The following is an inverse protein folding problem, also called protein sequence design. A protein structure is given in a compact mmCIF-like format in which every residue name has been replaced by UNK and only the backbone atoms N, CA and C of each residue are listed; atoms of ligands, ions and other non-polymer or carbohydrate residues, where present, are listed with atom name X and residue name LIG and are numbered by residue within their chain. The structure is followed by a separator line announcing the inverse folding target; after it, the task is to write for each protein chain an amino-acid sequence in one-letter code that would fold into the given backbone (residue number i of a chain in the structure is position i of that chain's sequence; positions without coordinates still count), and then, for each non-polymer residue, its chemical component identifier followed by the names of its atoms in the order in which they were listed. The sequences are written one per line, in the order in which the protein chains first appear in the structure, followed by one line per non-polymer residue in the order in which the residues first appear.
data_IF_247743765030
#
_entry.id   IF_247743765030
#
_cell.length_a   1.000
_cell.length_b   1.000
_cell.length_c   1.000
_cell.angle_alpha   90.00
_cell.angle_beta   90.00
_cell.angle_gamma   90.00
#
_symmetry.space_group_name_H-M   'P 1'
#
loop_
_entity.id
_entity.type
_entity.pdbx_description
1 polymer ?
#
# COMPACT_ATOMS: atom_id res chain seq x y z
N UNK A 1 -21.76 18.95 34.30
CA UNK A 1 -21.94 18.09 33.41
C UNK A 1 -22.06 19.28 31.88
N UNK A 2 -21.45 18.55 31.06
CA UNK A 2 -21.27 19.63 29.46
C UNK A 2 -22.71 18.52 29.07
N UNK A 3 -23.95 19.57 28.96
CA UNK A 3 -25.44 19.02 28.23
C UNK A 3 -24.59 18.87 27.17
N UNK A 4 -25.07 17.31 26.38
CA UNK A 4 -24.78 17.04 25.08
C UNK A 4 -25.75 18.23 23.89
N UNK A 5 -25.33 18.84 23.02
CA UNK A 5 -26.07 19.70 22.19
C UNK A 5 -26.83 18.72 21.20
N UNK A 6 -28.34 19.32 21.39
CA UNK A 6 -29.62 17.70 20.51
C UNK A 6 -28.92 17.55 19.07
N UNK A 7 -28.66 18.32 18.43
CA UNK A 7 -27.75 18.26 17.42
C UNK A 7 -26.81 16.95 17.08
N UNK A 8 -25.83 16.87 18.61
CA UNK A 8 -25.09 15.39 18.28
C UNK A 8 -25.30 14.24 18.72
N UNK A 9 -25.13 13.07 17.47
CA UNK A 9 -25.25 11.64 17.57
C UNK A 9 -25.38 11.21 19.23
N UNK A 10 -25.85 10.17 19.25
CA UNK A 10 -25.93 9.59 20.38
C UNK A 10 -24.66 9.14 21.05
N UNK A 11 -24.07 8.53 20.30
CA UNK A 11 -22.83 7.69 20.38
C UNK A 11 -21.75 8.44 19.04
N UNK A 12 -20.70 8.77 19.39
CA UNK A 12 -19.45 9.29 18.59
C UNK A 12 -18.23 9.32 19.17
N UNK A 13 -17.91 7.15 19.07
CA UNK A 13 -16.09 7.41 19.35
C UNK A 13 -15.38 8.06 18.39
N UNK A 14 -14.31 8.09 19.28
CA UNK A 14 -12.76 8.92 18.74
C UNK A 14 -12.64 7.99 18.07
N UNK A 15 -12.01 8.38 16.83
CA UNK A 15 -10.70 7.54 15.81
C UNK A 15 -9.64 7.11 16.56
N UNK A 16 -9.89 5.63 16.86
CA UNK A 16 -8.06 4.87 17.27
C UNK A 16 -7.49 5.59 16.27
N UNK A 17 -6.07 5.02 17.25
CA UNK A 17 -4.72 5.43 16.55
C UNK A 17 -4.93 5.17 15.38
N UNK A 18 -4.25 5.85 14.28
CA UNK A 18 -4.68 5.46 12.92
C UNK A 18 -5.11 4.99 12.47
N UNK A 19 -6.60 4.60 12.38
CA UNK A 19 -7.62 4.25 12.15
C UNK A 19 -8.07 4.76 10.68
N UNK A 20 -8.66 4.27 9.76
CA UNK A 20 -8.88 4.63 8.51
C UNK A 20 -10.41 4.87 8.58
N UNK A 21 -10.45 5.96 7.90
CA UNK A 21 -11.99 6.96 8.03
C UNK A 21 -13.24 6.07 7.70
N UNK A 22 -12.62 5.20 7.04
CA UNK A 22 -14.27 4.16 6.47
C UNK A 22 -14.40 3.65 7.60
N UNK A 23 -13.32 2.86 8.07
CA UNK A 23 -13.37 1.98 9.80
C UNK A 23 -13.94 2.74 10.51
N UNK A 24 -13.72 4.06 10.90
CA UNK A 24 -14.31 4.85 12.05
C UNK A 24 -16.19 5.56 11.88
N UNK A 25 -16.10 5.28 10.41
CA UNK A 25 -17.31 5.68 10.31
C UNK A 25 -18.86 4.89 10.69
N UNK A 26 -17.86 3.57 10.65
CA UNK A 26 -18.77 2.02 10.10
C UNK A 26 -18.56 1.85 11.52
N UNK A 27 -17.62 2.31 12.44
CA UNK A 27 -17.73 1.94 13.88
C UNK A 27 -18.76 3.20 14.86
N UNK A 28 -19.09 4.17 14.19
CA UNK A 28 -19.54 5.20 14.75
C UNK A 28 -21.31 4.81 14.35
N UNK A 29 -21.74 4.13 13.11
CA UNK A 29 -22.61 4.18 12.59
C UNK A 29 -23.42 2.63 13.52
N UNK A 30 -22.28 2.06 14.12
CA UNK A 30 -22.98 0.35 14.86
C UNK A 30 -22.95 1.29 16.03
N UNK A 31 -22.61 1.95 16.45
CA UNK A 31 -22.28 2.54 17.87
C UNK A 31 -23.87 2.77 17.92
N UNK A 32 -24.36 3.86 16.97
CA UNK A 32 -25.36 4.36 16.93
C UNK A 32 -26.91 3.13 16.54
N UNK A 33 -26.42 2.21 16.22
CA UNK A 33 -27.53 0.99 16.13
C UNK A 33 -28.02 1.06 14.63
N UNK A 34 -27.23 2.11 13.89
CA UNK A 34 -27.40 2.14 12.44
C UNK A 34 -27.00 1.17 11.16
N UNK A 35 -27.59 0.60 10.10
CA UNK A 35 -26.75 0.63 8.68
C UNK A 35 -26.13 1.22 8.32
N UNK A 36 -24.57 1.28 8.28
CA UNK A 36 -23.96 2.24 7.92
C UNK A 36 -24.39 3.04 6.18
N UNK A 37 -25.54 2.01 5.38
CA UNK A 37 -26.35 3.00 4.41
C UNK A 37 -26.71 3.85 4.62
N UNK A 38 -27.76 3.70 5.68
CA UNK A 38 -28.68 4.33 6.19
C UNK A 38 -28.10 4.97 7.12
N UNK A 39 -27.55 5.23 8.14
CA UNK A 39 -26.48 6.17 8.85
C UNK A 39 -25.75 7.50 7.72
N UNK A 40 -25.32 6.79 6.64
CA UNK A 40 -24.94 8.10 5.83
C UNK A 40 -25.72 8.91 5.18
N UNK A 41 -26.96 8.27 4.82
CA UNK A 41 -27.82 8.62 4.43
C UNK A 41 -28.68 9.70 5.04
N UNK A 42 -28.55 9.13 5.90
CA UNK A 42 -29.78 10.32 7.41
C UNK A 42 -28.93 11.26 7.71
N UNK A 43 -27.41 11.30 7.72
CA UNK A 43 -27.04 12.12 8.74
C UNK A 43 -25.87 13.15 7.88
N UNK A 44 -25.20 12.27 6.98
CA UNK A 44 -24.56 13.39 5.52
C UNK A 44 -25.68 13.66 4.67
N UNK A 45 -26.64 13.47 4.56
CA UNK A 45 -27.53 13.55 3.17
C UNK A 45 -26.64 12.58 1.88
N UNK A 46 -25.81 11.82 1.97
CA UNK A 46 -25.24 11.68 0.93
C UNK A 46 -25.04 9.56 0.61
N UNK A 47 -26.08 9.24 0.18
CA UNK A 47 -26.34 7.92 -0.45
C UNK A 47 -25.10 7.51 -1.12
N UNK A 48 -24.49 8.09 -1.60
CA UNK A 48 -23.13 7.80 -2.48
C UNK A 48 -21.85 8.03 -2.01
N UNK A 49 -21.78 8.22 -1.03
CA UNK A 49 -20.31 8.20 -0.20
C UNK A 49 -19.95 6.68 0.34
N UNK A 50 -20.85 5.65 0.53
CA UNK A 50 -20.34 4.60 0.32
C UNK A 50 -19.67 3.69 -0.46
N UNK A 51 -20.31 4.21 -2.19
CA UNK A 51 -19.75 3.89 -3.28
C UNK A 51 -18.99 4.24 -3.84
N UNK A 52 -17.89 5.17 -3.76
CA UNK A 52 -16.93 5.45 -4.01
C UNK A 52 -15.52 5.36 -2.51
N UNK A 53 -14.32 6.01 -3.09
CA UNK A 53 -13.11 5.75 -2.34
C UNK A 53 -13.48 7.14 -1.30
N UNK A 54 -13.72 6.45 0.02
CA UNK A 54 -14.62 7.75 0.95
C UNK A 54 -12.93 8.22 2.15
N UNK A 55 -12.24 7.17 1.98
CA UNK A 55 -11.08 7.04 2.91
C UNK A 55 -9.97 8.35 1.86
N UNK A 56 -10.01 8.57 0.81
CA UNK A 56 -9.13 9.50 -0.26
C UNK A 56 -9.09 11.02 0.38
N UNK A 57 -10.27 11.94 0.35
CA UNK A 57 -10.38 12.90 0.68
C UNK A 57 -12.10 13.40 1.24
N UNK A 58 -12.13 13.97 2.46
CA UNK A 58 -13.68 14.38 2.82
C UNK A 58 -13.90 15.88 1.91
N UNK A 59 -15.02 15.56 1.76
CA UNK A 59 -15.18 17.41 0.93
C UNK A 59 -15.83 18.48 2.49
N UNK A 60 -15.70 19.35 2.11
CA UNK A 60 -15.90 20.34 3.41
C UNK A 60 -17.13 20.57 3.96
N UNK A 61 -18.02 19.85 3.26
CA UNK A 61 -19.34 20.22 3.72
C UNK A 61 -19.49 18.51 4.26
N UNK A 62 -18.96 17.77 4.36
CA UNK A 62 -19.43 16.66 4.85
C UNK A 62 -18.15 16.45 6.33
N UNK A 63 -16.79 17.49 5.90
CA UNK A 63 -16.17 17.49 6.90
C UNK A 63 -16.39 18.17 8.34
N UNK A 64 -17.41 19.41 7.72
CA UNK A 64 -18.37 20.16 8.81
C UNK A 64 -18.96 19.83 9.56
N UNK A 65 -19.85 19.01 8.60
CA UNK A 65 -21.01 17.96 9.30
C UNK A 65 -20.59 17.14 10.22
N UNK A 66 -19.85 15.62 10.18
CA UNK A 66 -18.85 15.08 10.62
C UNK A 66 -18.34 16.26 12.25
N UNK A 67 -17.70 16.98 11.99
CA UNK A 67 -17.12 17.64 13.08
C UNK A 67 -18.09 18.39 14.33
N UNK A 68 -19.07 18.85 13.60
CA UNK A 68 -19.89 19.21 14.49
C UNK A 68 -21.11 18.08 14.86
N UNK A 69 -21.61 16.56 14.53
CA UNK A 69 -22.19 15.67 15.30
C UNK A 69 -21.46 14.42 15.94
N UNK A 70 -19.85 14.72 15.71
CA UNK A 70 -19.40 13.83 16.48
C UNK A 70 -18.46 14.89 17.75
N UNK A 71 -18.62 15.86 17.61
CA UNK A 71 -17.57 16.85 18.32
C UNK A 71 -16.33 16.62 18.46
N UNK A 72 -15.77 16.46 17.09
CA UNK A 72 -14.09 16.06 16.95
C UNK A 72 -13.54 17.55 16.19
N UNK A 73 -12.54 17.83 16.46
CA UNK A 73 -11.89 18.32 15.52
C UNK A 73 -11.50 18.48 14.48
N UNK A 74 -11.88 19.37 13.14
CA UNK A 74 -12.04 18.73 11.91
C UNK A 74 -10.51 17.84 11.60
N UNK A 75 -9.46 18.08 11.86
CA UNK A 75 -8.35 18.08 12.15
C UNK A 75 -7.83 16.32 12.61
N UNK A 76 -8.46 16.05 13.20
CA UNK A 76 -8.80 14.72 14.03
C UNK A 76 -9.48 13.64 12.94
N UNK A 77 -10.65 14.34 12.16
CA UNK A 77 -10.99 13.41 11.25
C UNK A 77 -10.16 13.40 9.75
N UNK A 78 -9.82 14.80 9.59
CA UNK A 78 -8.42 14.44 7.79
C UNK A 78 -7.60 13.73 8.20
N UNK A 79 -7.16 13.39 9.83
CA UNK A 79 -6.23 12.49 9.85
C UNK A 79 -6.45 11.26 9.74
N UNK A 80 -7.20 10.65 9.53
CA UNK A 80 -8.30 9.45 9.26
C UNK A 80 -8.24 9.52 7.33
N UNK A 81 -7.65 10.40 6.72
CA UNK A 81 -7.92 10.07 5.48
C UNK A 81 -6.47 9.95 4.92
N UNK A 82 -6.29 9.44 3.48
CA UNK A 82 -5.66 9.27 2.91
C UNK A 82 -4.77 10.84 2.37
N UNK A 83 -5.76 11.95 2.51
CA UNK A 83 -5.11 13.27 2.42
C UNK A 83 -3.89 13.41 3.16
N UNK A 84 -3.53 13.15 4.23
CA UNK A 84 -2.47 12.81 4.90
C UNK A 84 -1.12 12.39 3.85
N UNK A 85 -1.35 12.10 3.16
CA UNK A 85 0.10 11.44 2.16
C UNK A 85 0.34 12.50 0.95
N UNK A 86 -0.70 13.47 1.19
CA UNK A 86 -0.42 15.02 -0.04
C UNK A 86 0.60 15.68 1.14
N UNK A 87 1.57 15.73 -0.21
CA UNK A 87 2.68 16.41 0.43
C UNK A 87 4.07 15.93 0.72
N UNK A 88 4.04 15.22 1.49
CA UNK A 88 5.18 14.47 1.60
C UNK A 88 5.45 13.09 1.37
N UNK A 89 4.23 12.31 0.69
CA UNK A 89 4.33 11.24 -0.49
C UNK A 89 3.82 11.55 -1.94
N UNK A 90 2.91 12.07 -2.23
CA UNK A 90 2.54 12.62 -3.58
C UNK A 90 2.14 14.02 -3.55
N UNK A 91 2.60 14.94 -4.32
CA UNK A 91 2.39 16.01 -4.70
C UNK A 91 0.64 16.35 -4.76
N UNK A 92 -0.35 15.15 -5.24
CA UNK A 92 -1.57 15.63 -5.50
C UNK A 92 -2.07 14.46 -5.17
N UNK A 93 -3.10 14.06 -4.11
CA UNK A 93 -4.39 13.05 -4.04
C UNK A 93 -5.19 13.09 -5.48
N UNK A 94 -5.19 12.28 -6.23
CA UNK A 94 -6.35 12.55 -7.00
C UNK A 94 -7.83 11.95 -6.77
N UNK A 95 -8.75 12.40 -6.81
CA UNK A 95 -9.82 12.28 -5.99
C UNK A 95 -10.32 10.77 -6.66
N UNK A 96 -10.26 10.11 -8.08
CA UNK A 96 -11.04 8.88 -8.46
C UNK A 96 -9.87 8.09 -9.34
N UNK A 97 -8.92 8.15 -9.69
CA UNK A 97 -7.85 7.50 -10.36
C UNK A 97 -6.70 7.16 -9.33
N UNK A 98 -5.80 6.61 -10.24
CA UNK A 98 -4.82 5.60 -9.28
C UNK A 98 -3.59 6.60 -9.07
N UNK A 99 -3.15 6.58 -7.56
CA UNK A 99 -2.40 7.57 -6.99
C UNK A 99 -1.31 6.42 -6.49
N UNK A 100 0.21 7.11 -6.64
CA UNK A 100 1.18 6.24 -6.22
C UNK A 100 0.87 6.38 -4.44
N UNK A 101 1.65 5.22 -3.94
CA UNK A 101 0.92 5.06 -2.72
C UNK A 101 0.32 4.68 -2.22
N UNK A 102 -1.06 4.45 -2.55
CA UNK A 102 -2.94 3.91 -2.38
C UNK A 102 -2.96 3.12 -3.28
N UNK A 103 -3.54 1.99 -1.99
CA UNK A 103 -3.75 0.70 -2.83
C UNK A 103 -5.39 1.36 -3.65
N UNK A 104 -5.70 1.00 -4.72
CA UNK A 104 -6.88 0.68 -4.68
C UNK A 104 -8.64 0.30 -4.08
N UNK A 105 -9.37 1.09 -3.91
CA UNK A 105 -10.54 1.21 -3.28
C UNK A 105 -11.14 0.09 -3.86
N UNK A 106 -11.41 -1.28 -3.38
CA UNK A 106 -12.28 -2.23 -3.96
C UNK A 106 -13.97 -1.87 -4.16
N UNK A 107 -13.77 -0.95 -5.07
CA UNK A 107 -14.91 -0.99 -6.09
C UNK A 107 -15.68 -1.98 -6.88
N UNK A 108 -16.97 -2.34 -6.32
CA UNK A 108 -17.50 -3.81 -6.91
C UNK A 108 -18.19 -3.44 -8.24
N UNK A 109 -17.68 -3.64 -9.36
CA UNK A 109 -17.87 -3.23 -11.20
C UNK A 109 -17.52 -4.15 -11.67
N UNK A 110 -18.33 -4.40 -12.98
CA UNK A 110 -18.58 -5.63 -13.92
C UNK A 110 -17.32 -6.20 -14.32
N UNK A 111 -16.72 -7.42 -14.18
CA UNK A 111 -15.68 -7.89 -14.75
C UNK A 111 -14.05 -7.49 -14.43
N UNK A 112 -13.98 -6.45 -13.09
CA UNK A 112 -13.07 -6.41 -12.17
C UNK A 112 -12.41 -6.72 -11.51
N UNK A 113 -10.90 -7.80 -11.36
CA UNK A 113 -10.52 -7.65 -9.90
C UNK A 113 -11.08 -6.57 -8.69
N UNK A 114 -11.84 -6.98 -7.72
CA UNK A 114 -11.79 -5.77 -7.00
C UNK A 114 -10.36 -6.21 -5.54
N UNK A 115 -9.74 -4.89 -5.53
CA UNK A 115 -8.55 -4.96 -4.36
C UNK A 115 -9.89 -4.76 -2.99
N UNK A 116 -9.30 -5.36 -2.44
CA UNK A 116 -9.73 -5.32 -0.71
C UNK A 116 -8.75 -4.75 0.01
N UNK A 117 -9.29 -4.09 1.17
CA UNK A 117 -8.43 -3.42 2.39
C UNK A 117 -7.29 -4.71 2.89
N UNK A 118 -5.86 -5.14 2.56
CA UNK A 118 -5.36 -6.11 3.52
C UNK A 118 -5.32 -5.77 4.76
N UNK A 119 -5.39 -6.68 5.20
CA UNK A 119 -5.63 -6.59 7.17
C UNK A 119 -4.37 -7.36 7.93
N UNK A 120 -4.40 -6.85 9.18
CA UNK A 120 -3.79 -8.03 10.23
C UNK A 120 -4.52 -8.58 10.82
N UNK A 121 -4.51 -9.90 11.15
CA UNK A 121 -5.97 -10.68 11.75
C UNK A 121 -5.38 -10.36 13.22
N UNK A 122 -4.36 -10.36 13.96
CA UNK A 122 -4.20 -9.88 15.04
C UNK A 122 -4.27 -8.65 15.38
N UNK A 123 -4.42 -7.74 14.86
CA UNK A 123 -4.50 -6.13 15.26
C UNK A 123 -6.27 -6.52 15.00
N UNK A 124 -6.73 -7.15 14.48
CA UNK A 124 -8.08 -7.15 14.44
C UNK A 124 -8.97 -8.05 15.46
N UNK A 125 -7.81 -9.26 16.31
CA UNK A 125 -8.61 -9.78 17.55
C UNK A 125 -8.06 -9.41 18.35
N UNK A 126 -7.19 -7.76 18.56
CA UNK A 126 -7.25 -7.16 19.72
C UNK A 126 -7.61 -5.85 19.90
N UNK A 127 -8.43 -5.93 21.28
CA UNK A 127 -9.45 -4.74 21.77
C UNK A 127 -10.48 -4.85 20.75
N UNK A 128 -10.95 -3.98 20.23
CA UNK A 128 -11.71 -3.24 19.86
C UNK A 128 -11.28 -3.06 18.12
N UNK A 129 -12.16 -4.06 17.30
CA UNK A 129 -11.43 -3.97 15.92
C UNK A 129 -11.57 -3.04 14.89
N UNK A 130 -10.92 -2.17 14.11
CA UNK A 130 -10.54 -1.71 13.37
C UNK A 130 -9.49 -1.46 12.41
N UNK A 131 -9.65 -1.03 11.16
CA UNK A 131 -8.89 -1.11 9.96
C UNK A 131 -7.87 0.25 9.82
N UNK A 132 -6.34 0.33 9.89
CA UNK A 132 -5.84 0.97 9.99
C UNK A 132 -5.53 1.69 8.42
N UNK A 133 -5.47 3.05 8.21
CA UNK A 133 -4.90 4.21 7.27
C UNK A 133 -3.72 3.40 6.70
N UNK A 134 -2.74 3.07 7.44
CA UNK A 134 -1.62 2.15 7.03
C UNK A 134 -1.51 1.43 5.72
N UNK A 135 -2.71 0.41 6.25
CA UNK A 135 -3.51 -0.71 5.39
C UNK A 135 -3.81 -0.22 3.56
N UNK A 136 -4.13 0.87 3.96
CA UNK A 136 -4.36 1.47 2.14
C UNK A 136 -2.97 1.61 1.38
N UNK A 137 -2.14 1.64 2.36
CA UNK A 137 -0.93 2.17 1.66
C UNK A 137 -0.21 0.92 0.91
N UNK A 138 0.25 1.34 -0.13
CA UNK A 138 1.54 0.00 -1.12
C UNK A 138 2.94 -0.25 -0.63
N UNK A 139 3.11 0.66 0.30
CA UNK A 139 4.36 0.60 0.71
C UNK A 139 4.10 -0.08 2.41
N UNK A 140 3.44 -0.60 2.74
CA UNK A 140 2.81 -1.09 3.60
C UNK A 140 2.19 -2.60 3.97
N UNK A 141 2.96 -3.04 3.46
CA UNK A 141 2.48 -5.05 3.13
C UNK A 141 2.53 -5.70 4.36
N UNK A 142 3.19 -4.87 5.37
CA UNK A 142 3.79 -5.96 6.81
C UNK A 142 2.76 -5.18 8.24
N UNK A 143 2.17 -5.68 9.07
CA UNK A 143 1.85 -4.89 10.06
C UNK A 143 3.32 -5.18 10.96
N UNK A 144 3.46 -3.61 11.17
CA UNK A 144 4.78 -3.14 12.16
C UNK A 144 4.96 -3.77 13.52
N UNK A 145 3.37 -3.84 14.31
CA UNK A 145 3.05 -4.16 15.72
C UNK A 145 3.15 -5.81 15.46
N UNK A 146 3.22 -6.38 14.52
CA UNK A 146 3.15 -7.64 14.76
C UNK A 146 4.41 -8.17 14.09
N UNK A 147 4.78 -7.27 13.42
CA UNK A 147 6.46 -8.40 12.27
C UNK A 147 5.72 -9.22 11.09
N UNK A 148 4.13 -9.54 10.83
CA UNK A 148 3.59 -10.25 9.91
C UNK A 148 3.22 -9.69 8.79
N UNK A 149 2.99 -10.16 7.19
CA UNK A 149 3.13 -10.04 6.50
C UNK A 149 0.76 -9.44 6.54
N UNK A 150 0.84 -8.54 5.51
CA UNK A 150 -0.88 -8.43 5.74
C UNK A 150 -1.73 -9.91 5.02
N UNK A 151 -2.85 -9.76 5.42
CA UNK A 151 -3.93 -10.21 4.70
C UNK A 151 -4.55 -9.85 3.41
N UNK A 152 -4.02 -10.45 2.15
CA UNK A 152 -5.08 -9.65 0.98
C UNK A 152 -6.48 -10.03 1.05
N UNK A 153 -6.90 -11.11 1.53
CA UNK A 153 -8.53 -11.55 1.26
C UNK A 153 -8.58 -12.46 2.90
N UNK A 154 -10.08 -12.68 2.88
CA UNK A 154 -10.59 -13.43 3.47
C UNK A 154 -9.74 -15.30 3.89
N UNK A 155 -9.82 -15.59 4.65
CA UNK A 155 -8.72 -17.05 4.94
C UNK A 155 -9.73 -17.88 4.14
N UNK A 156 -11.15 -17.96 4.50
CA UNK A 156 -12.76 -19.06 3.89
C UNK A 156 -12.59 -18.86 2.25
N UNK A 157 -12.83 -17.96 1.83
CA UNK A 157 -12.84 -18.11 0.40
C UNK A 157 -12.34 -16.88 -0.59
N UNK A 158 -10.99 -16.54 -0.38
CA UNK A 158 -10.27 -15.64 -0.34
C UNK A 158 -10.89 -14.06 -1.43
N UNK A 159 -12.07 -14.02 -0.62
CA UNK A 159 -12.38 -12.96 -1.15
C UNK A 159 -11.75 -11.93 -0.21
N UNK A 160 -11.33 -10.72 -1.38
CA UNK A 160 -11.02 -9.15 -0.57
C UNK A 160 -11.76 -8.77 0.52
N UNK A 161 -11.11 -8.12 1.48
CA UNK A 161 -11.81 -7.21 2.52
C UNK A 161 -12.10 -6.32 2.55
N UNK A 162 -13.55 -6.12 2.38
CA UNK A 162 -14.45 -4.90 2.04
C UNK A 162 -15.43 -4.72 3.01
N UNK A 163 -15.14 -4.22 4.24
CA UNK A 163 -16.13 -4.61 5.49
C UNK A 163 -16.96 -3.48 5.36
N UNK A 164 -16.55 -2.03 4.21
CA UNK A 164 -17.90 -1.40 4.23
C UNK A 164 -18.97 -1.76 3.32
N UNK A 165 -18.79 -2.57 2.53
CA UNK A 165 -19.83 -3.46 1.93
C UNK A 165 -20.95 -5.02 2.37
N UNK A 166 -20.46 -4.65 3.72
CA UNK A 166 -21.12 -6.19 4.59
C UNK A 166 -22.76 -6.06 4.25
N UNK A 167 -23.22 -5.17 3.90
CA UNK A 167 -24.64 -4.83 3.64
C UNK A 167 -25.13 -5.45 2.17
N UNK A 168 -24.33 -5.45 1.59
CA UNK A 168 -24.46 -5.92 -0.17
C UNK A 168 -24.14 -7.49 -0.36
N UNK A 169 -23.58 -8.07 0.03
CA UNK A 169 -22.97 -9.77 0.38
C UNK A 169 -24.53 -10.17 -0.10
N UNK A 170 -24.22 -11.65 -0.52
CA UNK A 170 -25.28 -12.32 -0.77
C UNK A 170 -25.36 -13.43 0.79
N UNK A 171 -26.93 -12.89 1.19
CA UNK A 171 -27.43 -13.91 2.17
C UNK A 171 -27.11 -12.71 3.43
N UNK A 172 -26.65 -11.33 2.67
CA UNK A 172 -26.41 -10.79 4.49
C UNK A 172 -27.87 -9.36 4.02
N UNK A 173 -29.19 -9.63 3.21
CA UNK A 173 -30.34 -8.47 3.12
C UNK A 173 -30.49 -7.99 4.52
N UNK A 174 -30.33 -9.03 5.48
CA UNK A 174 -30.64 -8.50 7.10
C UNK A 174 -29.42 -8.22 7.87
N UNK A 175 -27.75 -8.04 7.56
CA UNK A 175 -27.37 -7.56 8.27
C UNK A 175 -27.58 -6.67 8.93
N UNK A 176 -28.12 -7.11 10.46
CA UNK A 176 -28.00 -6.07 11.39
C UNK A 176 -26.94 -5.14 12.09
N UNK A 177 -26.88 -3.83 12.21
CA UNK A 177 -26.19 -2.97 12.56
C UNK A 177 -24.66 -3.34 13.33
N UNK A 178 -25.16 -4.86 13.60
CA UNK A 178 -24.51 -5.47 15.04
C UNK A 178 -23.06 -6.25 14.28
N UNK A 179 -23.36 -6.50 13.04
CA UNK A 179 -22.42 -7.47 12.78
C UNK A 179 -21.23 -6.93 12.21
N UNK A 180 -19.83 -7.70 12.96
CA UNK A 180 -18.58 -7.11 12.98
C UNK A 180 -17.76 -6.92 12.02
N UNK A 181 -16.86 -5.73 11.91
CA UNK A 181 -16.75 -5.21 10.81
C UNK A 181 -15.17 -6.27 10.29
N UNK A 182 -15.00 -7.96 11.34
CA UNK A 182 -14.23 -8.57 11.17
C UNK A 182 -14.77 -9.72 10.39
N UNK A 183 -16.00 -9.34 10.31
CA UNK A 183 -16.71 -10.62 9.20
C UNK A 183 -16.65 -10.53 7.43
N UNK A 184 -16.34 -11.69 7.00
CA UNK A 184 -16.52 -11.46 5.56
C UNK A 184 -17.62 -10.73 4.83
N UNK A 185 -17.86 -10.47 3.77
CA UNK A 185 -19.06 -10.03 3.37
C UNK A 185 -19.33 -10.71 2.08
N UNK A 186 -18.75 -11.90 2.04
CA UNK A 186 -18.88 -13.06 0.87
C UNK A 186 -19.28 -14.33 1.37
N UNK A 187 -18.57 -15.10 2.56
CA UNK A 187 -18.58 -16.09 2.85
C UNK A 187 -19.29 -15.99 4.38
N UNK A 188 -19.61 -15.07 4.67
CA UNK A 188 -19.76 -14.54 6.65
C UNK A 188 -18.60 -14.94 7.25
N UNK A 189 -17.55 -15.78 6.95
CA UNK A 189 -16.43 -16.08 8.11
C UNK A 189 -15.84 -15.14 8.89
N UNK A 190 -14.79 -15.55 10.02
CA UNK A 190 -14.46 -14.63 10.75
C UNK A 190 -12.81 -14.18 9.83
N UNK A 191 -12.54 -13.41 9.68
CA UNK A 191 -11.37 -12.71 8.68
C UNK A 191 -10.29 -12.90 9.90
N UNK A 192 -10.62 -13.03 11.29
CA UNK A 192 -9.13 -13.42 12.15
C UNK A 192 -8.74 -14.61 12.59
N UNK A 193 -9.89 -15.33 12.09
CA UNK A 193 -9.58 -16.83 11.61
C UNK A 193 -8.31 -17.21 10.61
N UNK A 194 -6.99 -16.92 10.92
CA UNK A 194 -5.87 -17.25 9.35
C UNK A 194 -5.36 -18.35 10.49
N UNK A 195 -4.92 -19.57 9.63
CA UNK A 195 -3.85 -20.53 9.82
C UNK A 195 -2.74 -19.62 9.85
N UNK A 196 -1.51 -19.55 10.79
CA UNK A 196 0.07 -18.99 10.33
C UNK A 196 -0.26 -17.68 9.14
N UNK A 197 0.57 -16.57 10.13
CA UNK A 197 0.68 -15.75 9.49
C UNK A 197 2.47 -15.56 9.20
N UNK A 198 2.53 -15.10 8.01
CA UNK A 198 3.44 -15.42 7.20
C UNK A 198 4.48 -13.81 7.76
N UNK A 199 6.04 -14.40 8.68
CA UNK A 199 6.87 -13.28 8.91
C UNK A 199 6.72 -12.44 7.72
N UNK A 200 7.47 -10.82 8.27
CA UNK A 200 7.67 -9.98 7.39
C UNK A 200 9.07 -10.51 7.40
N UNK A 201 10.30 -10.07 6.22
CA UNK A 201 11.31 -9.35 6.07
C UNK A 201 11.80 -8.44 6.82
N UNK A 202 13.25 -8.38 7.75
CA UNK A 202 13.24 -7.32 8.65
C UNK A 202 13.60 -6.06 7.72
N UNK A 203 14.35 -6.24 6.35
CA UNK A 203 14.58 -5.32 5.37
C UNK A 203 13.13 -4.68 4.94
N UNK A 204 12.18 -5.39 4.75
CA UNK A 204 10.53 -5.07 4.50
C UNK A 204 10.30 -3.66 5.64
N UNK A 205 10.13 -4.81 6.82
CA UNK A 205 9.71 -3.38 7.93
C UNK A 205 10.59 -2.46 8.45
N UNK A 206 11.92 -2.41 8.08
CA UNK A 206 12.99 -1.30 7.78
C UNK A 206 12.34 -0.49 7.05
N UNK A 207 12.53 -1.01 5.78
CA UNK A 207 12.17 -0.12 4.10
C UNK A 207 10.77 0.79 4.89
N UNK A 208 9.45 0.24 5.24
CA UNK A 208 8.38 0.35 5.98
C UNK A 208 8.50 1.19 7.13
N UNK A 209 9.14 0.99 8.00
CA UNK A 209 9.80 2.87 8.66
C UNK A 209 10.53 3.93 8.08
N UNK A 210 10.92 3.97 6.74
CA UNK A 210 11.60 5.12 6.08
C UNK A 210 10.09 5.57 5.65
N UNK A 211 8.94 5.36 5.33
CA UNK A 211 7.94 5.85 5.04
C UNK A 211 7.46 6.19 6.31
N UNK A 212 7.26 6.06 7.44
CA UNK A 212 6.84 6.38 8.58
C UNK A 212 7.48 7.65 8.95
N UNK A 213 8.78 7.77 8.89
CA UNK A 213 9.59 8.92 8.73
C UNK A 213 9.10 10.14 8.24
N UNK A 214 9.29 9.95 6.69
CA UNK A 214 8.97 10.94 5.67
C UNK A 214 7.18 11.11 6.16
N UNK A 215 6.32 10.68 6.65
CA UNK A 215 5.01 10.96 7.20
C UNK A 215 5.08 11.55 8.00
N UNK A 216 5.98 11.39 9.57
CA UNK A 216 5.84 12.06 10.54
C UNK A 216 6.81 13.39 10.63
N UNK A 217 8.34 13.00 9.60
CA UNK A 217 9.41 13.81 9.96
C UNK A 217 9.14 14.95 9.03
N UNK A 218 8.68 14.69 8.12
CA UNK A 218 8.78 15.05 6.52
C UNK A 218 10.05 14.50 6.13
N UNK A 219 10.67 13.98 6.75
CA UNK A 219 12.02 13.94 6.18
C UNK A 219 12.70 12.20 6.32
N UNK A 220 13.97 11.33 5.11
CA UNK A 220 14.21 10.44 5.62
C UNK A 220 15.71 10.20 5.41
N UNK A 221 16.15 9.59 6.37
CA UNK A 221 17.60 9.56 6.71
C UNK A 221 18.79 8.68 5.82
N UNK A 222 19.24 8.16 5.26
CA UNK A 222 19.97 7.37 4.96
C UNK A 222 21.23 7.64 4.77
N UNK A 223 22.09 6.84 5.41
CA UNK A 223 23.06 7.12 6.54
C UNK A 223 23.23 8.32 7.08
N UNK A 224 24.26 9.59 6.71
CA UNK A 224 24.07 10.53 6.72
C UNK A 224 23.75 11.93 6.35
N UNK A 225 22.97 11.06 4.77
CA UNK A 225 21.89 11.93 4.32
C UNK A 225 20.68 11.76 4.47
N UNK A 226 20.09 13.35 5.24
CA UNK A 226 18.68 13.80 5.41
C UNK A 226 17.91 14.02 4.43
N UNK A 227 17.15 13.62 3.62
CA UNK A 227 16.34 13.90 2.70
C UNK A 227 15.04 14.18 2.47
N UNK A 228 14.19 14.97 2.01
CA UNK A 228 13.00 15.54 2.05
C UNK A 228 11.79 14.33 1.57
N UNK A 229 11.12 14.11 2.35
CA UNK A 229 10.24 13.44 2.08
C UNK A 229 9.51 12.87 0.79
N UNK A 230 8.92 14.05 0.00
CA UNK A 230 8.75 14.43 -1.26
C UNK A 230 9.62 13.84 -2.21
N UNK A 231 10.89 14.06 -2.03
CA UNK A 231 12.45 13.70 -2.75
C UNK A 231 12.40 12.34 -2.58
N UNK A 232 12.34 11.79 -1.03
CA UNK A 232 12.56 10.09 -0.98
C UNK A 232 11.90 9.42 -1.71
N UNK A 233 10.49 9.33 -1.64
CA UNK A 233 8.86 9.20 -2.33
C UNK A 233 9.06 9.03 -3.96
N UNK A 234 9.57 10.07 -4.76
CA UNK A 234 9.79 10.06 -6.05
C UNK A 234 10.81 8.96 -6.29
N UNK A 235 12.11 8.92 -5.83
CA UNK A 235 13.26 7.95 -6.08
C UNK A 235 12.71 6.61 -5.89
N UNK A 236 12.30 6.35 -4.68
CA UNK A 236 11.73 5.35 -3.74
C UNK A 236 10.70 4.64 -5.17
N UNK A 237 9.73 5.18 -5.40
CA UNK A 237 8.86 4.60 -6.39
C UNK A 237 9.33 4.53 -7.77
N UNK A 238 10.44 5.08 -8.25
CA UNK A 238 10.93 5.00 -9.70
C UNK A 238 11.90 3.64 -9.32
N UNK A 239 12.59 3.84 -8.19
CA UNK A 239 13.59 2.56 -7.96
C UNK A 239 12.51 1.39 -8.01
N UNK A 240 11.37 0.91 -7.00
CA UNK A 240 10.75 -0.02 -7.24
C UNK A 240 9.66 0.10 -8.55
N UNK A 241 9.85 0.95 -9.64
CA UNK A 241 9.19 0.83 -10.90
C UNK A 241 10.32 -0.44 -11.55
N UNK A 242 11.70 -0.14 -11.31
CA UNK A 242 12.98 -0.81 -11.78
C UNK A 242 13.02 -2.40 -11.03
N UNK A 243 12.41 -2.36 -10.38
CA UNK A 243 13.00 -4.13 -9.32
C UNK A 243 11.38 -4.61 -9.76
N UNK A 244 10.35 -4.23 -9.96
CA UNK A 244 9.31 -4.68 -10.18
C UNK A 244 8.48 -5.22 -12.11
N UNK A 245 9.42 -4.48 -12.82
CA UNK A 245 8.80 -4.32 -14.37
C UNK A 245 10.09 -4.27 -15.42
N UNK A 246 9.02 -4.39 -16.40
CA UNK A 246 9.60 -4.94 -17.54
C UNK A 246 11.11 -5.84 -17.91
N UNK A 247 11.54 -6.76 -18.57
CA UNK A 247 12.47 -7.61 -18.90
C UNK A 247 14.16 -6.85 -19.42
N UNK A 248 14.03 -5.71 -19.64
CA UNK A 248 15.50 -4.77 -19.57
C UNK A 248 15.75 -4.48 -18.37
N UNK A 249 15.07 -4.63 -17.25
CA UNK A 249 15.86 -4.23 -15.68
C UNK A 249 16.08 -5.94 -15.20
N UNK A 250 15.89 -6.80 -16.00
CA UNK A 250 15.89 -8.45 -15.00
C UNK A 250 17.47 -8.89 -14.58
N UNK A 251 18.31 -8.28 -15.14
CA UNK A 251 19.35 -8.48 -14.73
C UNK A 251 19.69 -7.48 -13.42
N UNK A 252 19.59 -6.35 -13.26
CA UNK A 252 19.60 -5.71 -12.07
C UNK A 252 18.30 -6.60 -10.99
N UNK A 253 16.87 -6.95 -11.26
CA UNK A 253 16.31 -6.88 -10.33
C UNK A 253 16.72 -8.45 -10.04
N UNK A 254 17.26 -9.58 -10.55
CA UNK A 254 17.48 -10.48 -10.03
C UNK A 254 18.85 -10.57 -9.19
N UNK A 255 19.77 -9.85 -9.42
CA UNK A 255 20.79 -9.59 -8.72
C UNK A 255 20.67 -8.77 -7.53
N UNK A 256 19.74 -7.60 -7.28
CA UNK A 256 19.20 -7.18 -6.31
C UNK A 256 18.18 -8.06 -5.23
N UNK A 257 17.50 -8.99 -5.82
CA UNK A 257 16.67 -10.31 -4.91
C UNK A 257 17.68 -10.94 -4.16
N UNK A 258 18.61 -11.53 -5.07
CA UNK A 258 19.51 -12.76 -4.53
C UNK A 258 20.36 -11.93 -3.15
N UNK A 259 21.06 -10.63 -3.32
CA UNK A 259 21.41 -9.73 -2.54
C UNK A 259 20.07 -9.76 -0.99
N UNK A 260 19.21 -9.62 -1.54
CA UNK A 260 18.23 -9.36 -0.64
C UNK A 260 17.49 -10.51 0.43
N UNK A 261 18.08 -11.62 -0.29
CA UNK A 261 17.75 -12.86 0.10
C UNK A 261 16.10 -13.04 0.17
N UNK A 262 15.77 -12.91 -1.59
CA UNK A 262 14.46 -13.04 -1.72
C UNK A 262 14.19 -13.19 -2.72
N UNK A 263 12.64 -13.55 -3.33
CA UNK A 263 12.57 -14.27 -4.70
C UNK A 263 12.60 -12.92 -5.95
N UNK A 264 12.90 -12.78 -7.02
CA UNK A 264 12.23 -12.01 -7.54
C UNK A 264 11.27 -11.82 -8.03
N UNK A 265 10.35 -10.70 -7.89
CA UNK A 265 9.08 -10.02 -8.59
C UNK A 265 8.83 -10.36 -10.30
N UNK A 266 8.41 -11.29 -10.49
CA UNK A 266 8.19 -11.72 -12.04
C UNK A 266 7.23 -10.96 -12.77
N UNK A 267 7.41 -10.00 -13.69
CA UNK A 267 6.57 -9.60 -14.56
C UNK A 267 5.42 -10.60 -15.69
N UNK A 268 3.94 -10.32 -15.23
CA UNK A 268 3.30 -11.31 -15.79
C UNK A 268 3.41 -10.91 -17.65
N UNK A 269 3.21 -11.91 -17.68
CA UNK A 269 3.02 -12.56 -19.41
C UNK A 269 1.75 -11.27 -20.01
N UNK A 270 1.88 -10.25 -20.46
CA UNK A 270 1.03 -9.81 -21.53
C UNK A 270 0.55 -8.38 -20.80
N UNK A 271 1.01 -8.26 -19.43
CA UNK A 271 0.96 -7.01 -18.65
C UNK A 271 1.83 -6.16 -18.76
N UNK A 272 2.22 -4.93 -19.14
CA UNK A 272 3.02 -3.92 -19.96
C UNK A 272 3.79 -3.30 -18.48
N UNK A 273 3.22 -3.46 -17.53
CA UNK A 273 3.70 -2.90 -16.08
C UNK A 273 2.57 -2.57 -15.09
N UNK A 274 2.76 -3.45 -14.41
CA UNK A 274 2.06 -3.65 -12.68
C UNK A 274 2.40 -2.69 -12.24
N UNK A 275 2.12 -1.49 -11.73
CA UNK A 275 2.29 -0.46 -10.83
C UNK A 275 2.18 -1.10 -9.45
N UNK A 276 3.17 -0.94 -8.48
CA UNK A 276 3.09 -1.04 -7.21
C UNK A 276 1.99 -1.58 -6.17
N UNK A 277 1.34 -0.76 -6.86
CA UNK A 277 -0.44 -0.80 -5.94
C UNK A 277 -1.68 -2.08 -6.21
N UNK A 278 -0.96 -2.40 -7.62
CA UNK A 278 -1.18 -3.53 -8.33
C UNK A 278 -1.03 -4.99 -7.64
N UNK A 279 0.16 -5.17 -7.03
CA UNK A 279 1.29 -6.30 -6.63
C UNK A 279 0.52 -6.75 -5.72
N UNK A 280 0.61 -8.08 -5.37
CA UNK A 280 -0.37 -9.02 -4.35
C UNK A 280 0.80 -8.54 -2.94
N UNK A 281 0.09 -8.72 -1.97
CA UNK A 281 1.19 -7.78 -0.46
C UNK A 281 2.28 -9.27 -0.85
N UNK A 282 2.38 -10.19 -0.76
CA UNK A 282 4.12 -10.74 -0.91
C UNK A 282 4.87 -10.41 -1.87
N UNK A 283 4.57 -9.83 -2.90
CA UNK A 283 5.55 -9.34 -4.05
C UNK A 283 5.80 -8.12 -3.62
N UNK A 284 5.07 -7.10 -2.94
CA UNK A 284 5.14 -5.74 -2.42
C UNK A 284 6.20 -5.75 -1.32
N UNK A 285 5.94 -7.09 -0.36
CA UNK A 285 7.41 -7.07 0.54
C UNK A 285 8.35 -7.04 0.27
N UNK A 286 8.62 -8.52 -0.88
CA UNK A 286 9.79 -8.38 -1.50
C UNK A 286 10.35 -7.66 -2.63
N UNK A 287 9.60 -6.52 -2.83
CA UNK A 287 10.04 -5.76 -3.79
C UNK A 287 10.55 -4.37 -2.59
N UNK A 288 10.01 -4.33 -1.54
CA UNK A 288 10.49 -3.00 -0.53
C UNK A 288 11.44 -3.87 0.00
N UNK A 289 11.71 -5.24 0.88
CA UNK A 289 12.86 -6.16 0.91
C UNK A 289 13.96 -5.66 -0.38
N UNK A 290 13.72 -5.55 -1.26
CA UNK A 290 14.94 -5.21 -2.26
C UNK A 290 14.81 -4.15 -2.41
N UNK A 291 14.30 -2.98 -2.36
CA UNK A 291 14.07 -1.76 -2.32
C UNK A 291 15.34 -1.82 -0.76
N UNK A 292 15.07 -1.50 0.65
CA UNK A 292 15.60 -1.49 1.32
C UNK A 292 17.15 -2.05 1.32
N UNK A 293 17.02 -3.30 0.91
CA UNK A 293 18.87 -3.80 0.43
C UNK A 293 19.76 -2.57 -0.42
N UNK A 294 18.70 -2.17 -1.19
CA UNK A 294 19.54 -0.75 -2.01
C UNK A 294 20.28 0.46 -0.85
N UNK A 295 18.79 0.77 -0.21
CA UNK A 295 18.94 1.90 0.45
C UNK A 295 20.13 1.80 1.79
N UNK A 296 20.17 0.34 2.56
CA UNK A 296 20.47 0.25 3.69
C UNK A 296 22.27 1.01 3.25
N UNK A 297 22.96 0.22 2.47
CA UNK A 297 24.19 0.75 2.04
C UNK A 297 24.31 2.16 0.72
N UNK A 298 23.18 3.05 1.22
CA UNK A 298 23.40 4.24 0.00
C UNK A 298 24.24 4.85 0.22
N UNK A 299 25.02 4.97 -1.60
CA UNK A 299 24.79 4.86 -2.87
C UNK A 299 25.27 3.52 -3.14
N UNK A 300 26.43 2.86 -2.47
CA UNK A 300 27.40 1.83 -2.55
C UNK A 300 26.39 0.85 -3.23
N UNK A 301 25.79 -0.13 -2.91
CA UNK A 301 25.26 -1.32 -3.53
C UNK A 301 24.09 -1.06 -4.04
N UNK A 302 23.60 0.18 -4.66
CA UNK A 302 22.85 0.94 -6.18
C UNK A 302 23.57 0.87 -7.07
N UNK A 303 25.27 1.52 -6.54
CA UNK A 303 26.12 1.46 -8.21
C UNK A 303 26.46 0.24 -7.90
N UNK A 304 26.99 -0.65 -6.97
CA UNK A 304 27.29 -1.55 -7.30
C UNK A 304 26.93 -2.80 -8.61
N UNK A 305 24.77 -2.94 -7.90
CA UNK A 305 24.02 -3.55 -8.03
C UNK A 305 24.38 -3.28 -9.88
N UNK A 306 24.14 -2.18 -10.14
CA UNK A 306 23.82 -1.31 -11.45
C UNK A 306 25.01 -1.51 -12.45
N UNK A 307 26.29 -1.64 -12.17
CA UNK A 307 27.62 -1.72 -12.40
C UNK A 307 27.06 -3.10 -13.17
N UNK A 308 27.08 -4.23 -11.95
CA UNK A 308 26.89 -5.84 -12.34
C UNK A 308 26.28 -6.27 -13.26
N UNK A 309 24.95 -5.15 -13.13
CA UNK A 309 23.95 -5.37 -14.56
C UNK A 309 23.70 -4.45 -15.42
N UNK A 310 25.22 -3.74 -15.93
CA UNK A 310 25.42 -3.21 -16.54
C UNK A 310 23.94 -2.39 -17.49
N UNK A 311 23.50 -1.47 -15.92
CA UNK A 311 22.78 -0.87 -15.87
C UNK A 311 23.10 1.12 -16.54
N UNK A 312 22.41 1.60 -17.11
CA UNK A 312 22.97 3.34 -17.54
C UNK A 312 22.32 4.11 -17.03
N UNK A 313 22.39 5.39 -16.24
CA UNK A 313 22.37 6.30 -15.29
C UNK A 313 20.68 6.71 -16.12
N UNK A 314 20.20 6.82 -17.58
CA UNK A 314 19.08 7.00 -18.33
C UNK A 314 17.95 6.03 -17.74
N UNK A 315 18.71 4.58 -17.20
CA UNK A 315 17.56 3.79 -16.65
C UNK A 315 16.36 4.43 -15.61
N UNK A 316 17.97 4.89 -14.73
CA UNK A 316 17.11 5.24 -13.05
C UNK A 316 16.65 6.33 -13.08
N UNK A 317 16.40 7.23 -14.05
CA UNK A 317 15.96 8.57 -14.37
C UNK A 317 14.99 8.68 -15.24
N UNK A 318 14.35 7.49 -16.13
CA UNK A 318 13.57 7.62 -17.20
C UNK A 318 11.84 8.23 -16.95
N UNK A 319 11.78 8.14 -15.94
CA UNK A 319 10.40 8.27 -15.30
C UNK A 319 10.14 9.30 -14.00
N UNK A 320 11.69 10.44 -14.25
CA UNK A 320 11.85 11.67 -13.40
C UNK A 320 11.84 12.55 -14.15
N UNK A 321 10.80 13.72 -13.92
CA UNK A 321 11.20 14.97 -14.84
C UNK A 321 12.72 15.67 -14.72
N UNK A 322 13.49 15.50 -15.51
CA UNK A 322 15.21 15.86 -15.38
C UNK A 322 15.14 17.05 -14.64
N UNK A 323 14.21 18.30 -14.93
CA UNK A 323 14.31 19.44 -14.07
C UNK A 323 14.32 19.21 -12.70
N UNK A 324 13.82 18.03 -11.97
CA UNK A 324 13.80 17.70 -10.47
C UNK A 324 13.84 16.97 -9.45
N UNK A 325 14.87 16.00 -10.59
CA UNK A 325 15.49 14.84 -10.35
C UNK A 325 16.48 15.50 -9.31
N UNK A 326 16.61 14.97 -7.84
CA UNK A 326 16.96 15.46 -6.36
C UNK A 326 18.30 15.04 -6.95
N UNK A 327 19.01 16.37 -6.29
CA UNK A 327 20.68 16.45 -6.67
C UNK A 327 21.45 15.37 -5.27
N UNK A 328 21.25 14.79 -4.43
CA UNK A 328 21.61 13.37 -3.43
C UNK A 328 21.04 11.87 -5.03
N UNK A 329 20.22 12.00 -5.50
CA UNK A 329 19.76 11.16 -6.34
C UNK A 329 20.65 11.09 -8.04
N UNK A 330 21.22 12.06 -7.96
CA UNK A 330 22.01 12.53 -9.16
C UNK A 330 23.26 12.24 -8.85
N UNK A 331 23.56 12.57 -7.78
CA UNK A 331 25.18 12.30 -7.17
C UNK A 331 25.60 10.94 -7.06
N UNK A 332 24.72 10.31 -6.80
CA UNK A 332 24.44 8.78 -6.52
C UNK A 332 24.99 8.16 -8.14
N UNK A 333 24.10 8.46 -9.03
CA UNK A 333 24.17 8.15 -9.86
C UNK A 333 25.56 8.28 -11.40
N UNK A 334 26.15 8.95 -10.84
CA UNK A 334 27.03 9.90 -10.93
C UNK A 334 28.58 8.31 -11.91
N UNK A 335 28.56 7.80 -10.92
CA UNK A 335 29.62 6.40 -11.24
C UNK A 335 28.76 5.61 -12.29
N UNK A 336 27.73 5.73 -12.59
CA UNK A 336 27.03 5.19 -14.07
C UNK A 336 27.43 5.53 -15.28
N UNK A 337 27.77 4.59 -16.14
CA UNK A 337 27.60 5.15 -17.64
C UNK A 337 26.72 6.01 -18.01
N UNK A 338 26.84 6.42 -19.00
CA UNK A 338 25.91 7.88 -19.65
C UNK A 338 24.78 7.21 -21.00
N UNK A 339 25.52 6.26 -21.52
CA UNK A 339 25.24 5.61 -22.42
C UNK A 339 25.17 4.17 -22.57
N UNK A 340 23.89 3.38 -23.36
CA UNK A 340 23.90 2.03 -23.18
C UNK A 340 25.18 0.77 -23.95
N UNK A 341 25.98 1.42 -23.12
CA UNK A 341 27.47 0.27 -22.77
C UNK A 341 27.49 -0.74 -22.43
N UNK A 342 27.29 -1.60 -23.53
CA UNK A 342 27.42 -3.08 -23.30
C UNK A 342 29.01 -3.13 -23.97
N UNK A 343 30.01 -3.32 -23.87
CA UNK A 343 31.05 -3.21 -24.20
C UNK A 343 31.09 -4.85 -25.34
N UNK A 344 31.23 -3.96 -26.72
CA UNK A 344 31.60 -4.42 -27.96
C UNK A 344 32.76 -6.01 -27.82
N UNK A 345 32.38 -7.11 -27.53
CA UNK A 345 32.62 -8.02 -27.96
C UNK A 345 32.64 -9.61 -26.79
N UNK A 346 31.20 -9.26 -26.11
CA UNK A 346 31.29 -10.27 -24.93
C UNK A 346 29.89 -11.44 -25.67
N UNK A 347 30.12 -11.99 -26.57
CA UNK A 347 29.10 -12.95 -26.87
C UNK A 347 28.17 -14.00 -26.25
N UNK A 348 27.10 -14.14 -26.06
CA UNK A 348 26.45 -15.15 -24.98
C UNK A 348 26.68 -16.46 -25.00
N UNK A 349 27.44 -17.04 -23.44
CA UNK A 349 27.71 -18.09 -23.70
C UNK A 349 26.57 -18.31 -23.80
N UNK A 350 25.90 -19.53 -24.90
CA UNK A 350 24.88 -20.28 -24.62
C UNK A 350 25.17 -21.31 -24.38
N UNK A 351 24.17 -21.60 -22.42
CA UNK A 351 24.82 -23.48 -22.06
C UNK A 351 23.99 -24.02 -22.80
N UNK A 352 24.48 -24.41 -24.02
CA UNK A 352 23.76 -25.77 -24.40
C UNK A 352 23.90 -27.08 -23.39
N UNK A 353 22.49 -26.92 -22.89
CA UNK A 353 21.99 -28.52 -22.39
C UNK A 353 21.87 -29.62 -23.10
N UNK A 354 23.22 -30.21 -23.09
CA UNK A 354 22.85 -31.78 -23.72
C UNK A 354 21.83 -32.60 -22.94
N UNK A 355 20.85 -33.08 -23.44
CA UNK A 355 19.97 -34.31 -23.00
C UNK A 355 20.30 -35.34 -23.70
N UNK A 356 20.95 -35.71 -22.70
CA UNK A 356 21.27 -37.43 -23.45
C UNK A 356 19.75 -37.85 -23.43
N UNK A 357 19.29 -38.33 -24.18
CA UNK A 357 18.40 -39.71 -24.60
C UNK A 357 18.76 -40.70 -24.28
N UNK A 358 18.45 -41.41 -23.02
CA UNK A 358 18.78 -42.14 -22.98
C UNK A 358 17.43 -43.56 -23.80
N UNK A 359 17.66 -44.42 -24.41
CA UNK A 359 16.83 -45.27 -25.31
C UNK A 359 16.94 -46.52 -24.14
N UNK A 360 15.88 -47.24 -23.68
CA UNK A 360 15.94 -48.26 -23.07
C UNK A 360 15.38 -49.59 -23.93
N UNK A 361 16.51 -50.78 -24.77
CA UNK A 361 15.87 -51.71 -25.12
C UNK A 361 15.07 -52.22 -23.83
#
# INVERSE_FOLDING_TARGET
MNERPDWCWAAHPRPLPGEVFSSWLLRTARANRIKPTGFVALTLGNKTLLRGDMDRRLKPEVLRRLAERTVQAPATLVATTLSTLEGPLTRRLAPTSNTRWVLPFGLWGRGRRVSGIPFCPHCLSTGEPYYRLRWRCSFAPACSTHGTLLHGGCPHCLAPAVFHRLEFGPGVKNALARTPITTCWRCQGDLREVEGCEPASILTLWTQSLFDDALTRGRVSLGDLSVPAIAFAEVAYELLGLLSRGPQTAGFRTRVAEAAGVEPVLPEPGHRSRLLEALPVQDRARVLAMLGWLLEDWPGRLVDAAQGAWMSRSQFTRHLDPATVPGWYRAALEPLTTGHGRPRGQKRRTVEGTVHTAQAT
#
